data_IF_718478463145
#
_entry.id   IF_718478463145
#
_cell.length_a   1.000
_cell.length_b   1.000
_cell.length_c   1.000
_cell.angle_alpha   90.00
_cell.angle_beta   90.00
_cell.angle_gamma   90.00
#
_symmetry.space_group_name_H-M   'P 1'
#
loop_
_entity.id
_entity.type
_entity.pdbx_description
1 polymer ?
#
# COMPACT_ATOMS: atom_id res chain seq x y z
N UNK A 1 18.99 -4.22 0.30
CA UNK A 1 17.35 -4.09 -0.07
C UNK A 1 16.88 -3.29 0.58
N UNK A 2 16.49 -3.57 1.78
CA UNK A 2 15.68 -2.71 2.94
C UNK A 2 15.96 -1.61 3.41
N UNK A 3 17.38 -1.52 3.02
CA UNK A 3 17.86 0.18 3.34
C UNK A 3 17.35 0.84 2.50
N UNK A 4 17.37 0.66 1.42
CA UNK A 4 17.21 1.11 0.20
C UNK A 4 15.71 1.52 0.33
N UNK A 5 14.81 0.87 0.09
CA UNK A 5 13.78 1.10 0.62
C UNK A 5 12.96 1.56 1.31
N UNK A 6 13.92 1.82 2.82
CA UNK A 6 13.05 2.58 3.49
C UNK A 6 13.98 4.06 3.18
N UNK A 7 14.90 4.51 2.39
CA UNK A 7 15.43 5.57 1.78
C UNK A 7 14.14 6.20 0.80
N UNK A 8 13.86 5.31 -0.13
CA UNK A 8 12.56 5.47 -1.34
C UNK A 8 11.52 5.81 -0.28
N UNK A 9 10.96 4.96 0.62
CA UNK A 9 9.95 5.54 1.19
C UNK A 9 10.35 7.40 2.24
N UNK A 10 11.19 7.24 2.63
CA UNK A 10 11.26 8.95 2.79
C UNK A 10 11.32 9.95 1.93
N UNK A 11 11.96 9.89 0.56
CA UNK A 11 11.78 10.34 -0.95
C UNK A 11 10.29 10.10 -1.32
N UNK A 12 10.06 9.50 -1.47
CA UNK A 12 8.15 9.00 -1.99
C UNK A 12 7.31 10.18 -0.82
N UNK A 13 7.46 10.25 0.44
CA UNK A 13 6.63 11.08 1.66
C UNK A 13 7.23 12.49 0.88
N UNK A 14 8.52 12.88 0.09
CA UNK A 14 8.95 14.38 0.11
C UNK A 14 7.88 14.73 -1.09
N UNK A 15 7.97 13.72 -2.31
CA UNK A 15 7.35 13.73 -3.44
C UNK A 15 5.93 14.17 -3.27
N UNK A 16 5.14 13.43 -2.33
CA UNK A 16 3.61 13.39 -2.10
C UNK A 16 3.74 14.47 -1.43
N UNK A 17 4.26 15.19 -0.61
CA UNK A 17 4.38 16.91 -0.17
C UNK A 17 4.54 17.83 -0.92
N UNK A 18 5.07 17.75 -2.06
CA UNK A 18 5.08 18.89 -3.14
C UNK A 18 4.71 18.61 -4.05
N UNK A 19 3.27 17.76 -4.49
CA UNK A 19 2.46 17.48 -4.87
C UNK A 19 1.44 18.04 -4.29
N UNK A 20 1.34 17.92 -2.73
CA UNK A 20 0.22 18.64 -2.16
C UNK A 20 0.31 20.23 -1.91
N UNK A 21 1.45 20.44 -2.05
CA UNK A 21 1.98 21.91 -2.02
C UNK A 21 1.82 22.52 -3.44
N UNK A 22 1.71 21.58 -4.31
CA UNK A 22 1.91 22.24 -5.83
C UNK A 22 0.37 22.44 -6.09
N UNK A 23 -0.29 21.73 -5.55
CA UNK A 23 -1.87 21.50 -5.82
C UNK A 23 -2.74 22.82 -5.14
N UNK A 24 -2.13 23.13 -3.74
CA UNK A 24 -2.59 23.85 -2.62
C UNK A 24 -2.32 25.13 -2.97
N UNK A 25 -1.24 25.28 -3.55
CA UNK A 25 -0.32 26.87 -3.42
C UNK A 25 0.29 26.96 -1.94
N UNK A 26 0.40 25.78 -1.00
CA UNK A 26 0.41 26.17 0.37
C UNK A 26 1.48 24.74 0.93
N UNK A 27 2.31 25.47 1.56
CA UNK A 27 3.35 24.85 2.26
C UNK A 27 2.23 23.88 3.32
N UNK A 28 2.81 22.31 3.30
CA UNK A 28 2.00 21.68 4.40
C UNK A 28 2.96 21.42 5.12
N UNK A 29 2.49 21.66 6.97
CA UNK A 29 2.72 21.38 8.51
C UNK A 29 2.94 20.13 8.44
N UNK A 30 4.27 19.32 8.23
CA UNK A 30 4.35 18.08 8.75
C UNK A 30 4.18 17.85 9.72
N UNK A 31 4.18 18.58 11.18
CA UNK A 31 4.37 18.39 12.37
C UNK A 31 2.49 18.06 12.64
N UNK A 32 1.88 19.35 11.79
CA UNK A 32 0.46 19.36 12.08
C UNK A 32 -0.14 17.86 11.55
N UNK A 33 0.30 17.45 10.21
CA UNK A 33 -0.34 16.43 9.57
C UNK A 33 0.10 15.08 10.20
N UNK A 34 1.13 14.87 10.41
CA UNK A 34 1.34 13.84 11.52
C UNK A 34 0.51 13.73 12.60
N UNK A 35 0.26 14.98 13.40
CA UNK A 35 -0.16 15.02 14.60
C UNK A 35 -1.63 14.34 14.51
N UNK A 36 -2.52 14.90 13.55
CA UNK A 36 -3.85 14.58 13.08
C UNK A 36 -4.02 13.12 12.48
N UNK A 37 -3.15 12.71 11.64
CA UNK A 37 -3.35 11.32 11.42
C UNK A 37 -2.58 10.71 12.77
N UNK A 38 -2.32 10.79 13.71
CA UNK A 38 -1.57 10.40 14.76
C UNK A 38 -3.27 10.19 16.03
N UNK A 39 -4.03 11.33 15.54
CA UNK A 39 -5.34 11.27 16.43
C UNK A 39 -6.52 10.38 15.79
N UNK A 40 -6.28 10.39 15.07
CA UNK A 40 -7.37 9.75 13.52
C UNK A 40 -7.72 8.56 13.55
N UNK A 41 -8.94 7.94 14.94
CA UNK A 41 -9.29 6.49 15.27
C UNK A 41 -9.95 5.58 13.78
N UNK A 42 -9.45 5.86 12.86
CA UNK A 42 -9.72 5.31 10.98
C UNK A 42 -8.52 5.35 10.44
N UNK A 43 -7.21 5.84 10.87
CA UNK A 43 -5.99 5.56 10.48
C UNK A 43 -6.18 4.27 10.49
N UNK A 44 -6.29 3.11 9.61
CA UNK A 44 -6.79 1.72 9.15
C UNK A 44 -5.52 1.02 8.90
N UNK A 45 -4.48 1.37 8.14
CA UNK A 45 -3.61 0.66 7.52
C UNK A 45 -2.29 0.28 8.75
N UNK A 46 -2.42 0.81 9.62
CA UNK A 46 -0.99 0.52 10.64
C UNK A 46 -1.71 -0.77 11.36
N UNK A 47 -3.03 -0.83 11.69
CA UNK A 47 -3.33 -2.45 12.63
C UNK A 47 -2.63 -3.49 12.04
N UNK A 48 -2.70 -3.51 10.45
CA UNK A 48 -2.41 -5.32 10.00
C UNK A 48 -1.05 -5.29 10.16
N UNK A 49 -0.33 -4.38 9.61
CA UNK A 49 1.28 -4.51 9.73
C UNK A 49 1.63 -4.60 11.49
N UNK A 50 1.07 -4.03 12.42
CA UNK A 50 1.29 -3.74 13.58
C UNK A 50 1.59 -5.49 14.03
N UNK A 51 0.01 -5.64 13.96
CA UNK A 51 -0.18 -7.37 14.21
C UNK A 51 0.66 -8.10 13.53
N UNK A 52 0.99 -7.90 12.47
CA UNK A 52 2.12 -8.71 12.01
C UNK A 52 3.31 -9.01 12.82
N UNK A 53 3.53 -7.66 12.87
CA UNK A 53 5.39 -7.41 13.58
C UNK A 53 5.05 -7.71 15.50
N UNK A 54 4.20 -7.44 15.54
CA UNK A 54 3.71 -7.95 17.23
C UNK A 54 3.73 -9.25 17.54
N UNK A 55 3.40 -10.21 16.09
CA UNK A 55 3.44 -11.66 16.05
C UNK A 55 5.11 -12.08 15.79
N UNK A 56 5.72 -11.32 14.99
CA UNK A 56 7.21 -11.46 14.41
C UNK A 56 6.50 -12.68 13.15
N UNK A 57 5.50 -12.60 12.65
CA UNK A 57 5.49 -13.57 11.31
C UNK A 57 5.97 -12.92 10.08
N UNK A 58 7.30 -13.08 9.95
CA UNK A 58 7.85 -13.13 8.59
C UNK A 58 7.25 -13.33 7.40
N UNK A 59 6.33 -14.41 6.99
CA UNK A 59 5.85 -15.31 6.13
C UNK A 59 4.70 -13.89 5.98
N UNK A 60 3.91 -13.20 6.85
CA UNK A 60 2.84 -12.67 6.61
C UNK A 60 3.33 -10.84 6.27
N UNK A 61 4.43 -11.18 6.50
CA UNK A 61 4.81 -9.35 6.90
C UNK A 61 6.07 -9.46 5.00
N UNK A 62 6.18 -10.60 4.59
CA UNK A 62 6.96 -10.00 3.22
C UNK A 62 5.46 -11.07 2.17
N UNK A 63 4.55 -11.32 2.68
CA UNK A 63 3.04 -10.98 2.17
C UNK A 63 2.46 -10.00 1.72
N UNK A 64 2.48 -9.50 2.99
CA UNK A 64 2.15 -8.02 3.09
C UNK A 64 3.26 -6.95 2.06
N UNK A 65 4.27 -7.00 2.03
CA UNK A 65 5.04 -6.38 1.38
C UNK A 65 4.54 -6.98 0.02
N UNK A 66 4.99 -7.82 -0.37
CA UNK A 66 4.29 -8.42 -1.72
C UNK A 66 3.39 -7.93 -2.48
N UNK A 67 2.02 -8.48 -1.42
CA UNK A 67 0.64 -8.00 -2.11
C UNK A 67 0.87 -6.27 -2.10
N UNK A 68 1.03 -5.61 -0.90
CA UNK A 68 0.74 -4.19 -0.38
C UNK A 68 1.66 -3.17 -1.81
N UNK A 69 2.84 -3.63 -2.08
CA UNK A 69 3.83 -2.63 -2.61
C UNK A 69 3.46 -3.45 -3.96
N UNK A 70 2.98 -4.41 -4.61
CA UNK A 70 2.40 -4.77 -5.60
C UNK A 70 1.49 -3.83 -6.56
N UNK A 71 0.19 -3.49 -5.69
CA UNK A 71 -0.58 -3.09 -5.53
C UNK A 71 -0.42 -1.84 -5.67
N UNK A 72 0.04 -1.17 -5.08
CA UNK A 72 0.83 0.31 -4.83
C UNK A 72 1.52 0.83 -6.20
N UNK A 73 2.40 -0.18 -6.81
CA UNK A 73 2.71 -0.04 -8.11
C UNK A 73 1.61 0.18 -9.38
N UNK A 74 0.80 -0.80 -9.20
CA UNK A 74 -0.25 -0.67 -10.10
C UNK A 74 -0.90 0.73 -9.70
N UNK A 75 -1.39 1.28 -8.59
CA UNK A 75 -2.69 2.50 -8.55
C UNK A 75 -1.11 2.97 -8.81
N UNK A 76 -0.05 3.94 -8.64
CA UNK A 76 0.44 5.09 -8.72
C UNK A 76 0.96 5.03 -10.35
N UNK A 77 1.32 3.89 -10.95
CA UNK A 77 1.46 4.05 -12.74
C UNK A 77 0.31 4.22 -13.25
N UNK A 78 -0.80 4.11 -12.68
CA UNK A 78 -2.44 4.22 -13.02
C UNK A 78 -2.59 5.90 -13.26
N UNK A 79 -2.42 6.54 -11.99
CA UNK A 79 -2.52 7.58 -11.41
C UNK A 79 -1.75 8.27 -12.28
N UNK A 80 -0.40 8.20 -12.52
CA UNK A 80 0.45 8.57 -13.63
C UNK A 80 0.05 9.06 -14.99
N UNK A 81 -0.11 8.08 -15.37
CA UNK A 81 -1.15 7.54 -16.86
C UNK A 81 -2.26 8.71 -16.81
N UNK A 82 -2.81 9.01 -16.26
CA UNK A 82 -4.26 9.22 -15.67
C UNK A 82 -4.28 11.49 -15.73
N UNK A 83 -2.72 11.62 -15.23
CA UNK A 83 -2.69 13.01 -15.09
C UNK A 83 -1.97 13.49 -16.02
N UNK A 84 -2.50 14.63 -16.29
CA UNK A 84 -1.90 16.06 -17.98
C UNK A 84 -1.10 16.57 -16.71
N UNK A 85 -0.97 16.70 -15.47
CA UNK A 85 -0.03 17.69 -14.90
C UNK A 85 1.41 16.93 -15.16
N UNK A 86 2.32 17.33 -15.71
CA UNK A 86 3.60 16.79 -15.60
C UNK A 86 4.79 16.41 -14.31
N UNK A 87 4.39 17.49 -13.47
CA UNK A 87 4.80 17.37 -12.23
C UNK A 87 4.57 16.25 -11.23
N UNK A 88 3.47 16.39 -11.08
CA UNK A 88 2.23 15.36 -10.47
C UNK A 88 2.74 14.01 -11.33
N UNK A 89 2.51 13.37 -12.60
CA UNK A 89 2.44 12.57 -13.57
C UNK A 89 3.81 11.81 -13.38
N UNK A 90 5.27 12.65 -13.49
CA UNK A 90 6.18 12.34 -13.35
C UNK A 90 6.71 11.40 -11.39
N UNK A 91 6.40 12.26 -10.63
CA UNK A 91 6.52 11.86 -9.26
C UNK A 91 5.56 10.82 -9.30
N UNK A 92 4.29 10.54 -9.59
CA UNK A 92 3.90 9.16 -9.15
C UNK A 92 4.60 8.27 -10.07
N UNK A 93 4.79 8.08 -11.27
CA UNK A 93 5.67 7.28 -11.92
C UNK A 93 7.22 6.68 -11.33
N UNK A 94 7.36 7.93 -10.34
CA UNK A 94 8.51 7.17 -9.96
C UNK A 94 8.13 6.34 -8.72
N UNK A 95 7.33 6.59 -8.18
CA UNK A 95 7.09 6.22 -6.71
C UNK A 95 6.54 4.60 -7.31
N UNK A 96 5.66 4.71 -8.55
CA UNK A 96 5.16 3.50 -8.76
C UNK A 96 6.64 2.67 -9.22
N UNK A 97 7.41 2.76 -9.64
CA UNK A 97 8.57 2.64 -9.99
C UNK A 97 9.25 1.79 -8.65
N UNK A 98 9.35 2.39 -8.23
CA UNK A 98 9.84 2.39 -6.65
C UNK A 98 9.34 0.87 -6.42
N UNK A 99 8.12 0.85 -6.05
CA UNK A 99 7.01 -0.04 -5.27
C UNK A 99 7.50 -1.11 -6.20
N UNK A 100 7.29 -1.37 -7.39
CA UNK A 100 7.69 -2.53 -8.26
C UNK A 100 8.88 -3.06 -7.82
N UNK A 101 9.25 -2.14 -7.69
CA UNK A 101 11.72 -2.63 -6.65
C UNK A 101 11.11 -3.48 -5.63
N UNK A 102 9.98 -2.75 -4.47
CA UNK A 102 9.90 -3.31 -3.34
C UNK A 102 9.44 -4.22 -2.81
N UNK A 103 8.30 -4.79 -4.01
CA UNK A 103 7.22 -5.66 -3.98
C UNK A 103 8.38 -6.85 -4.61
N UNK A 104 9.13 -7.02 -5.03
CA UNK A 104 10.31 -7.99 -5.39
C UNK A 104 10.97 -8.46 -4.24
N UNK A 105 11.25 -7.53 -3.51
CA UNK A 105 12.15 -7.74 -2.03
C UNK A 105 11.03 -8.52 -1.68
N UNK A 106 9.79 -8.55 -1.23
CA UNK A 106 8.53 -9.63 -0.87
C UNK A 106 8.56 -10.88 -1.04
N UNK A 107 8.75 -10.59 -2.64
CA UNK A 107 8.46 -11.95 -3.57
C UNK A 107 9.42 -12.80 -3.13
N UNK A 108 11.30 -12.41 -3.37
CA UNK A 108 12.14 -13.13 -2.84
C UNK A 108 11.95 -13.78 -1.65
N UNK A 109 11.84 -13.12 -0.82
CA UNK A 109 11.41 -13.65 0.81
C UNK A 109 10.80 -14.64 0.78
N UNK A 110 9.68 -14.95 0.01
CA UNK A 110 8.70 -15.88 -0.21
C UNK A 110 9.17 -16.96 -0.56
N UNK A 111 9.87 -16.74 -1.45
CA UNK A 111 10.21 -18.25 -2.48
C UNK A 111 11.01 -18.90 -1.39
N UNK A 112 11.83 -18.12 -0.45
CA UNK A 112 12.51 -18.65 0.63
C UNK A 112 11.56 -19.60 1.65
N UNK A 113 10.38 -19.26 2.37
CA UNK A 113 9.94 -19.16 3.07
C UNK A 113 8.31 -20.25 2.85
N UNK A 114 8.50 -20.52 1.84
CA UNK A 114 7.39 -21.23 0.95
C UNK A 114 7.74 -22.52 0.46
N UNK A 115 8.80 -22.82 1.08
CA UNK A 115 9.51 -24.14 0.64
C UNK A 115 8.75 -25.18 0.86
N UNK A 116 7.27 -25.26 1.18
CA UNK A 116 6.72 -27.42 1.55
C UNK A 116 5.04 -26.42 1.42
N UNK A 117 4.39 -27.66 1.50
CA UNK A 117 3.20 -27.31 1.15
C UNK A 117 2.05 -26.77 2.23
N UNK A 118 2.48 -27.05 3.82
CA UNK A 118 1.89 -26.07 4.57
C UNK A 118 2.27 -24.58 4.84
N UNK A 119 3.42 -23.89 4.52
CA UNK A 119 3.89 -23.17 4.41
C UNK A 119 3.27 -22.47 3.11
N UNK A 120 3.09 -23.26 1.52
CA UNK A 120 2.40 -22.34 0.97
C UNK A 120 0.56 -22.26 1.07
N UNK A 121 0.17 -23.68 1.95
CA UNK A 121 -1.29 -23.38 2.21
C UNK A 121 -1.64 -22.10 2.88
N UNK A 122 -0.57 -21.91 4.17
CA UNK A 122 -0.52 -20.87 4.98
C UNK A 122 -0.54 -19.25 4.54
N UNK A 123 0.36 -19.45 3.30
CA UNK A 123 1.03 -18.11 2.48
C UNK A 123 -0.54 -17.81 1.75
N UNK A 124 -1.19 -18.79 0.98
CA UNK A 124 -2.30 -18.39 0.28
C UNK A 124 -3.65 -18.09 1.62
N UNK A 125 -4.00 -18.28 2.41
CA UNK A 125 -4.62 -17.85 3.82
C UNK A 125 -4.53 -16.54 4.12
N UNK A 126 -3.21 -16.14 4.09
CA UNK A 126 -2.80 -14.76 4.76
C UNK A 126 -3.08 -13.78 3.33
N UNK A 127 -2.65 -14.46 2.31
CA UNK A 127 -2.64 -13.68 1.09
C UNK A 127 -4.34 -12.73 0.81
N UNK A 128 -5.35 -13.76 1.11
CA UNK A 128 -6.77 -13.94 0.94
C UNK A 128 -7.24 -12.51 1.83
N UNK A 129 -6.73 -12.93 3.46
CA UNK A 129 -6.71 -11.92 4.48
C UNK A 129 -6.27 -10.55 4.06
N UNK A 130 -4.97 -10.28 3.73
CA UNK A 130 -4.24 -9.11 3.08
C UNK A 130 -5.00 -8.48 2.04
N UNK A 131 -5.28 -9.12 1.27
CA UNK A 131 -6.41 -8.65 -0.16
C UNK A 131 -7.48 -8.27 0.59
N UNK A 132 -8.26 -8.65 1.47
CA UNK A 132 -9.65 -8.39 1.41
C UNK A 132 -9.51 -6.55 2.62
N UNK A 133 -8.24 -6.59 3.41
CA UNK A 133 -8.08 -6.20 4.33
C UNK A 133 -7.64 -3.93 3.47
N UNK A 134 -6.56 -4.86 2.55
CA UNK A 134 -5.95 -3.92 1.59
C UNK A 134 -7.19 -2.99 0.65
N UNK A 135 -8.76 -4.32 0.33
CA UNK A 135 -9.06 -3.54 -0.47
C UNK A 135 -10.55 -2.84 0.78
N UNK A 136 -10.75 -3.01 1.55
CA UNK A 136 -11.50 -2.59 2.45
C UNK A 136 -10.88 -1.31 3.06
N UNK A 137 -9.80 -1.03 3.02
CA UNK A 137 -8.69 0.20 3.62
C UNK A 137 -9.31 1.02 1.98
N UNK A 138 -9.29 0.50 1.02
CA UNK A 138 -8.96 1.62 -0.14
C UNK A 138 -10.79 2.25 -0.75
N UNK A 139 -11.43 0.97 -0.17
CA UNK A 139 -13.31 1.25 -0.56
C UNK A 139 -13.45 1.84 0.66
N UNK A 140 -13.20 2.56 1.73
CA UNK A 140 -13.47 3.23 2.84
C UNK A 140 -12.82 5.01 2.17
N UNK A 141 -12.06 4.86 1.40
CA UNK A 141 -11.16 6.39 0.81
C UNK A 141 -11.61 6.75 -0.18
N UNK A 142 -12.53 6.35 -1.39
CA UNK A 142 -12.41 6.90 -2.49
C UNK A 142 -13.57 6.51 -3.31
N UNK A 143 -14.98 5.78 -2.44
CA UNK A 143 -16.28 6.03 -3.42
C UNK A 143 -17.37 5.84 -2.32
N UNK A 144 -18.76 5.90 -2.69
CA UNK A 144 -19.78 5.81 -1.31
C UNK A 144 -19.43 4.65 -1.36
N UNK A 145 -19.50 4.34 0.20
CA UNK A 145 -19.59 2.72 0.34
C UNK A 145 -20.33 1.63 -0.45
N UNK A 146 -21.48 2.13 -0.83
CA UNK A 146 -22.50 1.04 -1.16
C UNK A 146 -22.08 0.36 -2.72
N UNK A 147 -21.34 1.59 -3.66
CA UNK A 147 -20.94 1.09 -4.87
C UNK A 147 -19.76 0.21 -4.72
N UNK A 148 -18.81 0.31 -3.87
CA UNK A 148 -17.67 0.10 -4.04
C UNK A 148 -17.90 -1.39 -3.43
N UNK A 149 -19.02 -1.39 -2.35
CA UNK A 149 -19.09 -3.02 -1.78
C UNK A 149 -19.55 -4.30 -3.43
N UNK A 150 -20.63 -3.44 -3.70
CA UNK A 150 -20.96 -3.79 -5.18
C UNK A 150 -20.12 -4.47 -5.90
N UNK A 151 -19.13 -3.43 -6.39
CA UNK A 151 -18.43 -3.58 -7.68
C UNK A 151 -17.58 -4.94 -7.34
N UNK A 152 -16.90 -5.05 -5.54
CA UNK A 152 -16.01 -6.02 -5.05
C UNK A 152 -17.00 -7.60 -5.09
N UNK A 153 -18.35 -7.45 -4.87
CA UNK A 153 -19.27 -8.26 -4.51
C UNK A 153 -18.84 -9.27 -6.09
N UNK A 154 -19.29 -8.11 -7.23
CA UNK A 154 -19.02 -8.30 -8.82
C UNK A 154 -17.99 -9.20 -8.90
N UNK A 155 -16.98 -7.98 -8.63
CA UNK A 155 -15.66 -8.49 -9.56
C UNK A 155 -15.24 -9.34 -8.76
N UNK A 156 -15.13 -9.74 -7.22
CA UNK A 156 -14.54 -10.63 -6.67
C UNK A 156 -15.14 -11.99 -6.29
N UNK A 157 -16.62 -12.08 -5.43
CA UNK A 157 -16.87 -12.71 -4.73
C UNK A 157 -16.52 -12.29 -3.55
N UNK A 158 -16.54 -11.26 -2.75
CA UNK A 158 -16.18 -10.91 -1.62
C UNK A 158 -17.70 -10.22 -0.81
N UNK A 159 -17.66 -10.19 0.45
CA UNK A 159 -18.52 -10.03 1.34
C UNK A 159 -17.59 -8.39 1.97
N UNK A 160 -17.41 -7.26 1.84
CA UNK A 160 -17.22 -6.34 2.61
C UNK A 160 -17.58 -4.87 3.01
#
# INVERSE_FOLDING_TARGET
DLSKQAYDEAVHFNMVREVIEHISNKKVDVAKAIAEEAANPQAKGATLIEKFEADNDELALALYQFIGEGRAEVVWNKMADCIEDQFIATRYAKIGQDEGFHSKIGAKKLAVLCDNAETQARAEELAHEIRCDLFKISASNTTPVAEAKQLVKDAYGLEV
#
